data_IF_270610893851
#
_entry.id   IF_270610893851
#
_cell.length_a   1.000
_cell.length_b   1.000
_cell.length_c   1.000
_cell.angle_alpha   90.00
_cell.angle_beta   90.00
_cell.angle_gamma   90.00
#
_symmetry.space_group_name_H-M   'P 1'
#
loop_
_entity.id
_entity.type
_entity.pdbx_description
1 polymer ?
#
# COMPACT_ATOMS: atom_id res chain seq x y z
N UNK A 1 95.03 -53.45 5.82
CA UNK A 1 94.66 -52.05 5.43
C UNK A 1 95.19 -52.24 4.30
N UNK A 2 94.75 -51.66 2.79
CA UNK A 2 95.11 -51.45 1.30
C UNK A 2 96.26 -50.41 1.89
N UNK A 3 97.09 -50.28 0.95
CA UNK A 3 97.94 -49.14 1.04
C UNK A 3 98.57 -49.10 -0.83
N UNK A 4 98.79 -47.61 -0.45
CA UNK A 4 99.03 -46.87 -2.42
C UNK A 4 100.84 -47.31 -2.43
N UNK A 5 101.25 -47.95 -2.78
CA UNK A 5 102.78 -48.49 -3.10
C UNK A 5 102.61 -49.31 -4.39
N UNK A 6 103.45 -48.76 -4.99
CA UNK A 6 103.99 -50.19 -6.37
C UNK A 6 104.34 -51.25 -5.78
N UNK A 7 104.20 -52.06 -5.80
CA UNK A 7 105.02 -53.59 -5.39
C UNK A 7 106.13 -53.63 -6.29
N UNK A 8 107.64 -52.90 -5.49
CA UNK A 8 108.44 -53.00 -6.62
C UNK A 8 109.77 -53.95 -5.30
N UNK A 9 110.59 -54.19 -5.73
CA UNK A 9 111.63 -54.89 -4.55
C UNK A 9 112.24 -54.23 -3.42
N UNK A 10 111.62 -53.00 -3.62
CA UNK A 10 111.82 -51.85 -2.34
C UNK A 10 111.13 -51.48 -1.63
N UNK A 11 110.15 -52.05 -1.80
CA UNK A 11 108.76 -51.99 -0.27
C UNK A 11 108.44 -52.94 0.31
N UNK A 12 107.73 -53.16 1.34
CA UNK A 12 107.82 -54.24 2.30
C UNK A 12 106.79 -54.99 1.76
N UNK A 13 106.43 -56.35 2.23
CA UNK A 13 105.51 -57.13 1.56
C UNK A 13 104.12 -56.63 1.50
N UNK A 14 104.03 -55.94 2.79
CA UNK A 14 102.90 -55.06 2.60
C UNK A 14 102.68 -53.95 2.39
N UNK A 15 103.70 -53.74 1.29
CA UNK A 15 103.68 -52.14 0.97
C UNK A 15 103.90 -51.06 1.24
N UNK A 16 104.82 -51.12 1.97
CA UNK A 16 105.47 -49.91 3.03
C UNK A 16 106.82 -49.41 2.90
N UNK A 17 106.92 -48.22 3.06
CA UNK A 17 108.27 -48.24 2.74
C UNK A 17 109.41 -48.67 3.87
N UNK A 18 110.84 -49.08 3.13
CA UNK A 18 111.70 -49.87 3.88
C UNK A 18 112.80 -48.58 3.94
N UNK A 19 113.77 -48.95 4.83
CA UNK A 19 115.21 -48.27 4.98
C UNK A 19 116.10 -48.72 3.35
N UNK A 20 116.48 -47.40 2.99
CA UNK A 20 117.29 -47.80 1.88
C UNK A 20 118.72 -48.91 2.50
N UNK A 21 119.08 -49.38 1.59
CA UNK A 21 120.35 -50.27 1.38
C UNK A 21 122.02 -49.35 1.92
N UNK A 22 122.04 -49.45 2.73
CA UNK A 22 123.54 -48.72 3.49
C UNK A 22 124.92 -48.98 2.88
N UNK A 23 124.84 -48.71 1.70
CA UNK A 23 126.06 -48.65 0.95
C UNK A 23 126.97 -47.44 1.13
N UNK A 24 127.64 -47.81 1.92
CA UNK A 24 128.78 -46.84 2.24
C UNK A 24 128.73 -46.13 4.08
N UNK A 25 127.97 -46.34 4.85
CA UNK A 25 128.14 -46.50 6.42
C UNK A 25 127.28 -44.77 6.71
N UNK A 26 126.44 -44.45 5.66
CA UNK A 26 125.65 -43.09 6.24
C UNK A 26 124.14 -43.59 6.72
N UNK A 27 122.94 -43.20 7.41
CA UNK A 27 121.83 -43.93 7.38
C UNK A 27 121.48 -43.37 5.70
N UNK A 28 120.60 -44.58 5.29
CA UNK A 28 119.67 -44.07 4.28
C UNK A 28 118.62 -43.05 4.67
N UNK A 29 118.55 -42.02 4.05
CA UNK A 29 117.54 -40.94 4.63
C UNK A 29 117.22 -40.51 5.44
N UNK A 30 117.25 -39.38 6.13
CA UNK A 30 117.18 -38.55 7.52
C UNK A 30 115.88 -38.93 8.42
N UNK A 31 114.75 -39.43 7.74
CA UNK A 31 113.56 -39.80 7.98
C UNK A 31 113.20 -41.49 8.35
N UNK A 32 112.45 -41.87 9.06
CA UNK A 32 111.73 -42.88 9.57
C UNK A 32 111.40 -43.56 8.79
N UNK A 33 111.24 -44.63 8.40
CA UNK A 33 110.42 -45.59 7.52
C UNK A 33 109.38 -46.04 8.35
N UNK A 34 109.59 -45.92 9.43
CA UNK A 34 108.21 -46.38 10.46
C UNK A 34 107.61 -45.14 10.70
N UNK A 35 107.89 -43.64 10.30
CA UNK A 35 107.56 -42.78 10.64
C UNK A 35 106.43 -42.27 9.23
N UNK A 36 107.35 -42.66 7.70
CA UNK A 36 106.69 -42.78 6.73
C UNK A 36 105.18 -43.69 6.36
N UNK A 37 105.73 -44.38 6.91
CA UNK A 37 104.39 -45.89 6.67
C UNK A 37 103.19 -45.01 7.91
N UNK A 38 103.20 -44.79 8.67
CA UNK A 38 102.11 -44.09 9.68
C UNK A 38 101.50 -43.15 8.74
N UNK A 39 102.25 -42.22 8.44
CA UNK A 39 101.45 -41.23 8.04
C UNK A 39 100.72 -42.09 6.18
N UNK A 40 101.13 -42.46 5.82
CA UNK A 40 100.83 -43.84 4.55
C UNK A 40 99.65 -44.69 5.25
N UNK A 41 99.37 -44.87 6.09
CA UNK A 41 98.72 -45.66 7.30
C UNK A 41 97.27 -44.29 7.17
N UNK A 42 97.51 -43.42 7.62
CA UNK A 42 96.57 -42.04 7.77
C UNK A 42 96.35 -41.41 7.02
N UNK A 43 97.16 -41.39 5.85
CA UNK A 43 96.40 -40.64 4.57
C UNK A 43 95.33 -41.82 3.86
N UNK A 44 95.81 -42.89 4.01
CA UNK A 44 94.59 -44.02 3.65
C UNK A 44 93.60 -44.14 3.96
N UNK A 45 93.47 -44.19 5.91
CA UNK A 45 92.44 -44.35 6.30
C UNK A 45 91.65 -42.98 6.27
N UNK A 46 92.09 -41.61 6.21
CA UNK A 46 90.91 -41.05 6.03
C UNK A 46 90.51 -40.59 4.01
N UNK A 47 91.09 -41.13 3.27
CA UNK A 47 90.58 -41.76 2.03
C UNK A 47 89.59 -42.50 2.31
N UNK A 48 89.84 -43.72 3.05
CA UNK A 48 88.58 -44.57 2.64
C UNK A 48 87.41 -44.39 3.78
N UNK A 49 87.68 -43.50 4.83
CA UNK A 49 86.72 -42.72 5.54
C UNK A 49 85.48 -42.01 4.63
N UNK A 50 86.27 -41.27 3.15
CA UNK A 50 85.01 -40.68 2.58
C UNK A 50 84.87 -41.31 1.13
N UNK A 51 85.84 -42.21 0.96
CA UNK A 51 85.72 -42.73 -0.69
C UNK A 51 85.92 -44.33 -0.82
N UNK A 52 84.85 -44.85 -1.33
CA UNK A 52 85.04 -46.79 -1.28
C UNK A 52 86.17 -47.30 -1.26
N UNK A 53 87.18 -47.03 -1.89
CA UNK A 53 88.17 -47.60 -2.21
C UNK A 53 89.71 -46.74 -2.70
N UNK A 54 91.05 -47.20 -2.24
CA UNK A 54 92.20 -46.58 -2.63
C UNK A 54 92.38 -47.64 -4.32
N UNK A 55 93.01 -45.82 -4.90
CA UNK A 55 93.13 -46.05 -6.53
C UNK A 55 94.39 -45.53 -6.27
N UNK A 56 95.20 -46.61 -7.27
CA UNK A 56 96.75 -46.19 -7.32
C UNK A 56 96.93 -45.35 -8.25
N UNK A 57 95.93 -45.29 -9.21
CA UNK A 57 96.20 -44.33 -10.58
C UNK A 57 95.58 -42.57 -10.62
N UNK A 58 95.22 -42.60 -9.28
CA UNK A 58 94.52 -41.31 -8.99
C UNK A 58 95.38 -41.02 -8.63
N UNK A 59 96.36 -39.14 -8.47
CA UNK A 59 96.92 -39.02 -7.49
C UNK A 59 96.03 -38.04 -6.88
N UNK A 60 95.00 -37.74 -7.02
CA UNK A 60 94.06 -36.72 -6.94
C UNK A 60 93.02 -37.10 -5.29
N UNK A 61 92.75 -38.51 -5.09
CA UNK A 61 91.78 -39.01 -3.68
C UNK A 61 91.84 -38.35 -2.62
N UNK A 62 93.13 -38.29 -1.75
CA UNK A 62 93.32 -36.97 -0.87
C UNK A 62 92.68 -35.99 -1.14
N UNK A 63 92.45 -35.01 -2.34
CA UNK A 63 91.96 -33.93 -2.59
C UNK A 63 90.51 -34.57 -2.33
N UNK A 64 89.86 -35.32 -2.98
CA UNK A 64 88.54 -35.85 -3.39
C UNK A 64 88.04 -36.34 -1.77
N UNK A 65 88.74 -36.64 -1.20
CA UNK A 65 87.90 -37.03 -0.07
C UNK A 65 87.96 -35.97 1.19
N UNK A 66 89.15 -34.97 1.35
CA UNK A 66 88.84 -33.58 1.62
C UNK A 66 87.66 -33.33 1.32
N UNK A 67 87.24 -32.57 -0.08
CA UNK A 67 86.27 -32.42 -0.72
C UNK A 67 84.93 -33.48 -0.30
N UNK A 68 84.72 -34.27 -0.20
CA UNK A 68 83.57 -35.28 0.29
C UNK A 68 83.39 -34.77 1.90
N UNK A 69 84.68 -34.49 2.58
CA UNK A 69 84.61 -33.96 3.89
C UNK A 69 83.39 -33.09 4.33
N UNK A 70 83.93 -32.06 3.21
CA UNK A 70 83.60 -30.46 3.36
C UNK A 70 82.05 -30.74 3.20
N UNK A 71 81.53 -31.47 2.17
CA UNK A 71 80.54 -31.53 1.40
C UNK A 71 79.77 -32.52 2.10
N UNK A 72 80.03 -33.11 3.41
CA UNK A 72 79.24 -33.92 4.36
C UNK A 72 79.52 -32.80 5.31
N UNK A 73 80.07 -32.25 5.87
CA UNK A 73 80.09 -30.79 6.76
C UNK A 73 78.62 -30.24 6.63
N UNK A 74 78.35 -29.79 5.45
CA UNK A 74 77.67 -28.79 5.07
C UNK A 74 75.90 -29.75 4.96
N UNK A 75 76.14 -31.01 5.03
CA UNK A 75 74.74 -31.62 5.03
C UNK A 75 74.60 -32.01 6.33
N UNK A 76 75.34 -32.14 8.12
CA UNK A 76 75.05 -32.65 9.09
C UNK A 76 74.01 -31.61 9.60
N UNK A 77 74.49 -30.41 9.69
CA UNK A 77 73.66 -29.59 10.66
C UNK A 77 72.42 -28.93 9.93
N UNK A 78 71.40 -29.14 10.72
CA UNK A 78 70.10 -29.16 10.45
C UNK A 78 69.67 -27.34 10.95
N UNK A 79 70.19 -26.60 11.68
CA UNK A 79 70.12 -25.53 11.88
C UNK A 79 71.43 -24.34 11.70
N UNK A 80 71.14 -23.15 12.00
CA UNK A 80 72.08 -22.02 11.80
C UNK A 80 73.13 -22.45 12.55
N UNK A 81 72.77 -22.59 14.28
CA UNK A 81 73.24 -22.75 15.04
C UNK A 81 74.45 -24.18 15.06
N UNK A 82 74.16 -24.83 14.41
CA UNK A 82 74.93 -26.00 14.33
C UNK A 82 76.07 -25.71 13.01
N UNK A 83 75.62 -24.41 12.16
CA UNK A 83 77.01 -24.38 11.13
C UNK A 83 77.84 -23.02 11.83
N UNK A 84 77.95 -22.77 13.42
CA UNK A 84 78.29 -21.66 13.97
C UNK A 84 77.61 -20.02 13.34
N UNK A 85 76.70 -20.49 12.80
CA UNK A 85 76.28 -19.15 12.60
C UNK A 85 75.11 -17.98 13.62
N UNK A 86 75.51 -17.07 14.27
CA UNK A 86 74.96 -16.27 15.53
C UNK A 86 74.65 -15.36 14.99
N UNK A 87 74.93 -14.86 14.02
CA UNK A 87 74.13 -13.19 13.75
C UNK A 87 72.75 -13.45 12.18
N UNK A 88 72.13 -14.15 12.76
CA UNK A 88 71.42 -14.64 11.74
C UNK A 88 69.84 -14.61 12.79
N UNK A 89 68.39 -14.51 11.70
CA UNK A 89 67.28 -14.59 12.14
C UNK A 89 66.71 -16.03 12.07
N UNK A 90 66.89 -16.63 13.53
CA UNK A 90 65.60 -17.69 13.84
C UNK A 90 64.49 -17.68 13.99
N UNK A 91 63.80 -19.02 13.13
CA UNK A 91 62.51 -19.14 12.75
C UNK A 91 61.42 -18.91 14.38
N UNK A 92 62.60 -19.61 15.55
CA UNK A 92 61.61 -19.34 16.60
C UNK A 92 61.43 -17.86 17.34
N UNK A 93 62.77 -17.04 16.78
CA UNK A 93 62.60 -15.65 17.18
C UNK A 93 61.57 -14.82 16.33
N UNK A 94 61.01 -15.23 15.07
CA UNK A 94 60.54 -14.38 14.31
C UNK A 94 59.06 -14.78 14.73
N UNK A 95 58.78 -15.92 14.95
CA UNK A 95 57.47 -16.27 15.32
C UNK A 95 57.10 -15.71 16.99
N UNK A 96 57.87 -15.46 17.41
CA UNK A 96 57.86 -14.94 18.77
C UNK A 96 57.48 -13.31 18.59
N UNK A 97 58.43 -12.57 17.84
CA UNK A 97 58.28 -11.41 17.14
C UNK A 97 56.62 -10.97 16.92
N UNK A 98 56.58 -12.05 15.73
CA UNK A 98 55.46 -12.20 14.75
C UNK A 98 53.79 -11.84 16.01
N UNK A 99 54.01 -13.24 16.75
CA UNK A 99 52.60 -13.57 17.47
C UNK A 99 52.71 -12.56 18.66
N UNK A 100 53.80 -11.35 19.22
CA UNK A 100 53.77 -10.41 19.67
C UNK A 100 52.76 -9.59 18.97
N UNK A 101 52.96 -9.28 17.83
CA UNK A 101 52.79 -7.94 16.57
C UNK A 101 51.20 -8.34 16.32
N UNK A 102 51.14 -9.58 16.33
CA UNK A 102 49.60 -9.86 16.24
C UNK A 102 48.72 -10.25 17.15
N UNK A 103 48.99 -10.39 18.38
CA UNK A 103 48.69 -10.24 19.69
C UNK A 103 48.16 -8.91 20.60
N UNK A 104 49.03 -7.88 19.68
CA UNK A 104 49.85 -6.89 20.77
C UNK A 104 47.93 -6.30 21.51
N UNK A 105 46.64 -6.39 20.64
CA UNK A 105 45.91 -5.50 21.42
C UNK A 105 44.39 -5.55 20.40
N UNK A 106 43.09 -5.31 21.00
CA UNK A 106 42.06 -5.15 20.17
C UNK A 106 41.15 -3.98 19.22
N UNK A 107 42.27 -3.13 20.01
CA UNK A 107 41.63 -1.86 19.15
C UNK A 107 42.94 -1.30 18.55
N UNK A 108 42.55 0.13 17.70
CA UNK A 108 43.05 0.31 16.73
C UNK A 108 44.33 1.20 17.55
N UNK A 109 44.43 1.96 18.40
CA UNK A 109 45.34 2.59 19.54
C UNK A 109 46.40 1.43 19.80
N UNK A 110 46.01 0.04 20.23
CA UNK A 110 46.72 -0.70 20.34
C UNK A 110 48.08 -0.89 19.76
N UNK A 111 47.62 -1.06 18.13
CA UNK A 111 48.26 -1.14 17.10
C UNK A 111 48.80 0.20 16.51
N UNK A 112 48.65 1.58 17.83
CA UNK A 112 49.16 2.86 17.25
C UNK A 112 48.93 3.57 15.97
N UNK A 113 47.75 3.14 15.19
CA UNK A 113 46.52 3.26 14.47
C UNK A 113 46.04 4.71 14.85
N UNK A 114 46.46 5.96 14.65
CA UNK A 114 45.79 7.30 15.38
C UNK A 114 45.15 8.30 14.25
N UNK A 115 45.01 7.46 13.40
CA UNK A 115 44.30 8.72 12.30
C UNK A 115 42.90 7.97 12.35
N UNK A 116 42.81 6.71 12.19
CA UNK A 116 41.39 5.81 12.16
C UNK A 116 40.28 6.39 12.74
N UNK A 117 39.06 6.33 12.88
CA UNK A 117 37.78 6.08 13.16
C UNK A 117 37.50 5.30 14.02
N UNK A 118 37.09 5.78 15.02
CA UNK A 118 36.81 4.67 16.11
C UNK A 118 35.24 4.35 15.80
N UNK A 119 34.67 2.91 16.05
CA UNK A 119 33.43 2.82 16.65
C UNK A 119 32.73 3.68 17.15
N UNK A 120 33.11 4.38 18.45
CA UNK A 120 32.12 5.21 19.37
C UNK A 120 32.23 6.75 18.57
N UNK A 121 33.48 6.85 18.01
CA UNK A 121 33.47 8.36 17.49
C UNK A 121 32.31 8.44 16.31
N UNK A 122 32.53 7.52 15.49
CA UNK A 122 31.15 7.36 14.27
C UNK A 122 30.23 6.96 14.85
N UNK A 123 29.72 6.13 15.89
CA UNK A 123 28.45 6.25 16.42
C UNK A 123 28.15 7.63 17.13
N UNK A 124 28.74 8.25 17.67
CA UNK A 124 28.51 9.52 18.34
C UNK A 124 28.10 10.60 17.51
N UNK A 125 28.72 10.42 16.27
CA UNK A 125 28.60 11.35 14.96
C UNK A 125 27.08 11.06 14.30
N UNK A 126 27.13 10.01 14.34
CA UNK A 126 25.53 9.20 13.77
C UNK A 126 24.71 9.76 14.72
N UNK A 127 24.65 9.47 15.81
CA UNK A 127 23.63 10.04 16.75
C UNK A 127 23.82 11.45 16.65
N UNK A 128 24.63 12.60 16.60
CA UNK A 128 24.46 14.15 16.11
C UNK A 128 23.31 13.89 15.15
N UNK A 129 23.90 13.30 13.84
CA UNK A 129 23.03 13.42 12.44
C UNK A 129 21.66 13.21 12.92
N UNK A 130 21.35 11.85 13.80
CA UNK A 130 19.73 11.60 13.93
C UNK A 130 18.76 12.32 14.95
N UNK A 131 19.58 13.29 16.00
CA UNK A 131 19.17 14.01 16.71
C UNK A 131 19.11 15.65 16.08
N UNK A 132 19.51 15.97 14.89
CA UNK A 132 19.76 17.31 14.50
C UNK A 132 18.64 18.34 14.50
N UNK A 133 17.31 17.75 14.71
CA UNK A 133 16.15 18.62 15.17
C UNK A 133 15.18 17.50 14.48
N UNK A 134 13.97 18.27 15.13
CA UNK A 134 12.28 18.27 15.17
C UNK A 134 11.04 18.80 14.01
N UNK A 135 12.09 19.39 13.23
CA UNK A 135 11.58 20.25 12.29
C UNK A 135 12.30 19.88 10.66
N UNK A 136 11.27 20.47 9.85
CA UNK A 136 12.41 19.74 8.15
C UNK A 136 13.17 20.59 8.03
N UNK A 137 13.14 21.67 8.51
CA UNK A 137 14.03 22.99 8.25
C UNK A 137 15.29 22.83 9.18
N UNK A 138 15.20 21.93 10.15
CA UNK A 138 16.52 21.31 10.73
C UNK A 138 17.13 20.43 10.16
N UNK A 139 16.38 19.76 9.33
CA UNK A 139 17.22 18.66 8.28
C UNK A 139 17.27 19.46 6.79
N UNK A 140 17.70 20.49 6.57
CA UNK A 140 17.80 21.43 5.86
C UNK A 140 16.67 21.71 4.27
N UNK A 141 15.31 20.63 5.00
CA UNK A 141 14.27 20.65 3.78
C UNK A 141 13.66 21.85 3.93
N UNK A 142 13.82 22.52 2.86
CA UNK A 142 13.36 24.40 2.51
C UNK A 142 12.14 24.08 1.40
N UNK A 143 11.89 23.01 0.91
CA UNK A 143 10.85 22.91 -0.07
C UNK A 143 9.61 22.38 0.19
N UNK A 144 9.40 22.14 1.31
CA UNK A 144 8.38 21.44 1.98
C UNK A 144 7.35 22.31 2.65
N UNK A 145 6.36 21.82 2.91
CA UNK A 145 5.14 22.56 3.46
C UNK A 145 5.07 22.98 5.06
N UNK A 146 4.91 23.52 5.67
CA UNK A 146 4.87 23.13 6.89
C UNK A 146 3.44 23.04 7.59
N UNK A 147 3.26 22.28 8.63
CA UNK A 147 1.42 22.74 9.28
C UNK A 147 1.28 23.89 9.38
N UNK A 148 1.83 24.76 9.78
CA UNK A 148 1.55 25.92 10.15
C UNK A 148 0.57 26.84 8.45
N UNK A 149 1.61 26.38 7.32
CA UNK A 149 1.28 27.10 6.39
C UNK A 149 0.16 26.61 5.57
N UNK A 150 0.01 24.80 5.74
CA UNK A 150 -1.41 24.42 5.69
C UNK A 150 -2.31 24.30 6.31
N UNK A 151 -2.27 24.71 8.13
CA UNK A 151 -3.11 25.28 8.62
C UNK A 151 -3.72 26.48 8.56
N UNK A 152 -3.01 27.28 8.37
CA UNK A 152 -3.66 28.82 7.97
C UNK A 152 -4.30 29.11 6.23
N UNK A 153 -3.68 27.96 5.45
CA UNK A 153 -4.16 28.09 3.96
C UNK A 153 -5.32 27.40 4.31
N UNK A 154 -5.73 26.64 5.31
CA UNK A 154 -6.57 25.36 5.21
C UNK A 154 -8.52 26.81 6.15
N UNK A 155 -7.43 27.30 7.15
CA UNK A 155 -8.68 28.32 8.03
C UNK A 155 -9.49 29.16 6.76
N UNK A 156 -8.02 29.84 5.99
CA UNK A 156 -8.58 30.64 5.01
C UNK A 156 -9.77 30.13 4.41
N UNK A 157 -9.53 28.98 4.05
CA UNK A 157 -10.50 27.92 3.18
C UNK A 157 -11.87 27.58 3.84
N UNK A 158 -11.43 27.56 4.78
CA UNK A 158 -12.90 27.31 5.87
C UNK A 158 -13.52 28.43 6.42
N UNK A 159 -13.00 29.62 6.12
CA UNK A 159 -13.39 31.18 6.47
C UNK A 159 -13.87 31.91 5.35
N UNK A 160 -14.17 31.13 3.87
CA UNK A 160 -14.81 31.79 2.87
C UNK A 160 -16.59 31.55 3.08
N UNK A 161 -16.54 32.14 4.13
CA UNK A 161 -18.17 32.24 3.97
C UNK A 161 -19.30 31.44 4.53
N UNK A 162 -20.41 32.08 4.85
CA UNK A 162 -21.78 30.97 5.27
C UNK A 162 -22.33 30.74 3.93
N UNK A 163 -21.87 31.10 2.63
CA UNK A 163 -22.51 31.64 1.42
C UNK A 163 -22.22 31.00 0.08
N UNK A 164 -22.62 29.96 -0.53
CA UNK A 164 -22.35 29.34 -1.36
C UNK A 164 -21.10 29.82 -2.78
N UNK A 165 -21.29 31.37 -2.61
CA UNK A 165 -20.66 32.30 -3.91
C UNK A 165 -19.35 32.25 -3.24
N UNK A 166 -18.97 32.52 -1.82
CA UNK A 166 -17.53 32.56 -1.12
C UNK A 166 -16.76 31.36 -1.36
N UNK A 167 -17.79 30.24 -1.61
CA UNK A 167 -16.66 28.83 -2.01
C UNK A 167 -16.78 29.07 -3.78
N UNK A 168 -16.63 30.49 -4.40
CA UNK A 168 -17.11 30.19 -5.96
C UNK A 168 -17.90 29.64 -6.45
N UNK A 169 -18.86 29.01 -5.67
CA UNK A 169 -20.24 27.94 -6.15
C UNK A 169 -20.97 29.13 -6.81
N UNK A 170 -20.86 29.23 -8.35
CA UNK A 170 -21.83 30.18 -8.95
C UNK A 170 -22.87 29.94 -9.50
N UNK A 171 -23.35 28.48 -9.58
CA UNK A 171 -24.51 27.69 -10.82
C UNK A 171 -25.67 27.36 -9.20
N UNK A 172 -25.35 27.55 -7.78
CA UNK A 172 -26.20 26.88 -7.16
C UNK A 172 -27.18 27.54 -6.81
N UNK A 173 -28.31 26.75 -6.45
CA UNK A 173 -29.75 28.30 -6.65
C UNK A 173 -29.82 28.53 -4.94
N UNK A 174 -29.76 29.94 -4.95
CA UNK A 174 -29.68 30.69 -3.22
C UNK A 174 -31.04 30.22 -2.93
N UNK A 175 -31.34 30.61 -1.05
CA UNK A 175 -32.33 30.58 -0.51
C UNK A 175 -33.08 31.91 -1.44
N UNK A 176 -32.68 32.90 -1.44
CA UNK A 176 -33.21 34.52 -1.89
C UNK A 176 -33.70 34.35 -3.67
N UNK A 177 -32.89 33.72 -4.21
CA UNK A 177 -33.67 33.16 -5.57
C UNK A 177 -34.44 32.38 -5.61
N UNK A 178 -34.46 31.40 -4.86
CA UNK A 178 -35.56 30.22 -4.70
C UNK A 178 -36.95 31.01 -4.10
N UNK A 179 -36.71 31.68 -2.91
CA UNK A 179 -37.84 32.44 -2.22
C UNK A 179 -38.69 33.76 -3.18
N UNK A 180 -37.79 34.19 -3.74
CA UNK A 180 -38.31 35.21 -4.93
C UNK A 180 -38.79 34.61 -5.88
N UNK A 181 -38.45 33.68 -6.61
CA UNK A 181 -38.90 32.86 -7.61
C UNK A 181 -40.68 32.32 -6.89
N UNK A 182 -40.63 31.38 -5.85
CA UNK A 182 -41.53 31.01 -4.92
C UNK A 182 -42.86 32.64 -4.70
N UNK A 183 -41.89 33.68 -3.98
CA UNK A 183 -42.74 34.83 -4.37
C UNK A 183 -43.32 35.31 -4.51
N UNK A 184 -43.09 35.14 -6.37
CA UNK A 184 -43.94 36.03 -7.16
C UNK A 184 -44.56 34.91 -7.69
N UNK A 185 -44.64 33.54 -7.67
CA UNK A 185 -45.74 32.81 -8.02
C UNK A 185 -47.19 33.24 -6.78
N UNK A 186 -46.47 33.56 -5.40
CA UNK A 186 -47.48 33.77 -4.34
C UNK A 186 -47.97 34.77 -4.26
N UNK A 187 -47.58 35.97 -5.02
CA UNK A 187 -47.84 36.94 -5.30
C UNK A 187 -48.98 37.36 -6.26
N UNK A 188 -49.13 36.19 -7.09
CA UNK A 188 -50.16 36.41 -7.69
C UNK A 188 -51.40 35.47 -7.60
N UNK A 189 -51.72 35.23 -6.11
CA UNK A 189 -53.15 34.72 -5.43
C UNK A 189 -54.16 35.09 -6.00
N UNK A 190 -54.74 36.43 -6.20
CA UNK A 190 -55.49 36.77 -6.28
C UNK A 190 -56.63 36.49 -7.55
N UNK A 191 -55.90 35.25 -8.54
CA UNK A 191 -56.76 34.74 -9.35
C UNK A 191 -55.89 33.42 -10.02
N UNK A 192 -56.95 32.40 -10.60
CA UNK A 192 -56.38 31.29 -10.97
C UNK A 192 -55.28 31.51 -11.81
N UNK A 193 -55.55 32.46 -12.99
CA UNK A 193 -54.31 32.77 -13.63
C UNK A 193 -52.96 33.03 -13.62
N UNK A 194 -53.06 33.85 -12.32
CA UNK A 194 -52.11 34.05 -11.86
C UNK A 194 -51.51 32.96 -11.19
N UNK A 195 -51.85 31.86 -10.79
CA UNK A 195 -50.68 30.46 -10.56
C UNK A 195 -50.69 29.82 -11.33
N UNK A 196 -51.45 30.41 -13.00
CA UNK A 196 -50.75 29.35 -14.28
C UNK A 196 -51.59 28.51 -14.79
N UNK A 197 -52.87 28.46 -14.14
CA UNK A 197 -53.92 27.51 -13.65
C UNK A 197 -54.56 28.26 -15.69
N UNK A 198 -54.90 27.66 -16.87
CA UNK A 198 -55.40 28.44 -17.94
C UNK A 198 -56.41 28.09 -18.59
N UNK A 199 -57.27 26.84 -17.86
CA UNK A 199 -58.16 26.28 -18.19
C UNK A 199 -59.55 26.18 -16.93
N UNK A 200 -59.57 27.19 -16.34
CA UNK A 200 -60.57 27.55 -15.77
C UNK A 200 -61.68 26.59 -15.86
N UNK A 201 -63.03 26.16 -15.19
CA UNK A 201 -64.23 25.63 -15.93
C UNK A 201 -65.57 27.10 -15.91
N UNK A 202 -65.00 27.45 -14.78
CA UNK A 202 -65.50 29.09 -15.09
C UNK A 202 -64.48 30.08 -14.67
N UNK A 203 -64.34 31.09 -15.56
CA UNK A 203 -63.64 32.51 -15.68
C UNK A 203 -64.00 33.75 -15.05
N UNK A 204 -64.88 33.80 -15.01
CA UNK A 204 -65.41 35.29 -14.86
C UNK A 204 -66.30 35.35 -13.29
N UNK A 205 -65.68 34.32 -12.58
CA UNK A 205 -66.31 34.44 -10.68
C UNK A 205 -67.76 34.46 -10.82
N UNK A 206 -68.68 34.10 -12.06
CA UNK A 206 -69.98 34.04 -12.11
C UNK A 206 -70.88 32.47 -11.64
N UNK A 207 -70.12 31.53 -11.63
CA UNK A 207 -70.09 30.10 -10.83
C UNK A 207 -71.68 30.27 -10.20
N UNK A 208 -71.68 30.72 -9.74
CA UNK A 208 -73.22 30.99 -8.19
C UNK A 208 -74.24 31.19 -9.62
N UNK A 209 -74.26 33.06 -10.29
CA UNK A 209 -75.54 32.89 -10.87
C UNK A 209 -75.55 32.22 -12.15
N UNK A 210 -74.50 31.78 -12.86
CA UNK A 210 -74.61 30.69 -13.90
C UNK A 210 -75.44 29.56 -13.55
N UNK A 211 -75.39 29.07 -12.52
CA UNK A 211 -75.52 27.58 -11.63
C UNK A 211 -77.13 27.78 -11.76
N UNK A 212 -77.53 29.06 -11.16
CA UNK A 212 -78.85 29.62 -10.75
C UNK A 212 -79.76 30.01 -12.19
N UNK A 213 -78.63 30.43 -13.29
CA UNK A 213 -79.85 30.72 -14.32
C UNK A 213 -79.78 29.58 -14.74
N UNK A 214 -78.78 28.90 -14.84
CA UNK A 214 -78.66 26.92 -15.59
C UNK A 214 -80.33 26.01 -15.10
N UNK A 215 -80.50 26.51 -13.86
CA UNK A 215 -81.23 26.14 -12.76
C UNK A 215 -82.59 26.57 -12.94
N UNK A 216 -82.74 27.86 -12.86
CA UNK A 216 -84.11 28.65 -12.99
C UNK A 216 -84.59 28.60 -13.98
N UNK A 217 -83.80 28.87 -15.91
CA UNK A 217 -84.66 28.80 -16.88
C UNK A 217 -84.74 27.47 -17.34
N UNK A 218 -84.60 26.30 -16.83
CA UNK A 218 -85.31 25.18 -16.78
C UNK A 218 -86.53 25.68 -16.28
N UNK A 219 -87.59 26.04 -17.26
CA UNK A 219 -89.11 25.79 -17.39
C UNK A 219 -89.70 24.49 -16.22
N UNK A 220 -90.40 24.89 -15.55
CA UNK A 220 -91.48 23.83 -14.78
C UNK A 220 -91.51 22.76 -15.83
N UNK A 221 -91.21 21.61 -15.64
CA UNK A 221 -91.78 20.77 -16.48
C UNK A 221 -90.58 20.60 -17.94
N UNK A 222 -89.16 20.96 -17.42
CA UNK A 222 -88.30 20.57 -18.28
C UNK A 222 -88.15 19.01 -17.95
N UNK A 223 -87.35 18.14 -19.11
CA UNK A 223 -87.27 16.90 -18.67
C UNK A 223 -85.82 16.50 -17.55
N UNK A 224 -86.01 15.90 -16.76
CA UNK A 224 -84.82 16.18 -15.68
C UNK A 224 -85.51 16.89 -14.56
N UNK A 225 -86.04 18.01 -14.78
CA UNK A 225 -86.61 19.03 -13.41
C UNK A 225 -87.84 17.87 -12.69
N UNK A 226 -87.73 18.53 -11.10
CA UNK A 226 -88.47 18.41 -10.70
C UNK A 226 -89.48 19.32 -10.07
N UNK A 227 -91.04 18.48 -9.41
CA UNK A 227 -91.93 19.27 -9.45
C UNK A 227 -92.40 18.44 -8.32
N UNK A 228 -93.33 19.42 -7.21
CA UNK A 228 -94.19 18.82 -6.33
C UNK A 228 -95.73 19.33 -7.41
N UNK A 229 -96.03 17.88 -7.32
CA UNK A 229 -97.62 17.75 -7.94
C UNK A 229 -98.35 17.25 -6.83
N UNK A 230 -99.62 17.36 -7.14
CA UNK A 230 -101.10 16.62 -7.00
C UNK A 230 -101.66 15.90 -7.88
N UNK A 231 -101.13 14.48 -7.61
CA UNK A 231 -101.25 13.10 -8.14
C UNK A 231 -103.03 12.80 -8.48
N UNK A 232 -103.42 12.73 -9.68
CA UNK A 232 -104.99 12.88 -8.98
C UNK A 232 -105.43 11.44 -10.52
N UNK A 233 -106.82 11.19 -11.06
CA UNK A 233 -107.01 10.35 -11.68
C UNK A 233 -107.82 9.12 -11.47
N UNK A 234 -108.16 9.15 -10.11
CA UNK A 234 -109.38 7.91 -9.32
C UNK A 234 -110.56 8.81 -9.05
N UNK A 235 -111.97 7.95 -9.33
CA UNK A 235 -113.09 8.51 -9.17
C UNK A 235 -113.24 9.01 -7.44
N UNK A 236 -113.41 10.04 -7.58
CA UNK A 236 -113.86 10.92 -6.12
C UNK A 236 -114.13 10.43 -5.06
N UNK A 237 -113.22 9.58 -4.21
CA UNK A 237 -113.46 8.77 -2.23
C UNK A 237 -113.12 7.24 -2.51
N UNK A 238 -112.10 7.03 -3.11
CA UNK A 238 -111.49 5.59 -3.25
C UNK A 238 -110.11 5.12 -3.07
N UNK A 239 -109.83 4.38 -1.59
CA UNK A 239 -108.32 4.35 -1.59
C UNK A 239 -108.04 4.12 -2.36
N UNK A 240 -106.77 4.54 -3.14
CA UNK A 240 -106.04 4.29 -4.27
C UNK A 240 -104.37 4.72 -4.41
N UNK A 241 -103.33 3.94 -3.43
CA UNK A 241 -102.42 4.32 -3.05
C UNK A 241 -101.47 3.76 -4.40
N UNK A 242 -100.22 4.74 -4.61
CA UNK A 242 -99.44 4.87 -5.84
C UNK A 242 -97.70 4.50 -4.89
N UNK A 243 -97.89 3.64 -5.57
CA UNK A 243 -96.03 3.62 -5.04
C UNK A 243 -95.21 4.31 -5.39
N UNK A 244 -93.74 4.75 -4.85
CA UNK A 244 -92.73 5.56 -5.54
C UNK A 244 -92.13 5.01 -6.51
N UNK A 245 -91.88 5.59 -7.64
CA UNK A 245 -91.13 5.35 -8.88
C UNK A 245 -92.94 4.90 -10.04
N UNK A 246 -93.79 5.23 -9.72
CA UNK A 246 -94.82 5.03 -10.62
C UNK A 246 -94.90 6.30 -11.56
N UNK A 247 -95.13 5.40 -12.25
CA UNK A 247 -95.52 6.97 -14.12
C UNK A 247 -96.39 7.30 -13.65
N UNK A 248 -96.73 8.82 -13.91
CA UNK A 248 -98.40 9.38 -14.03
C UNK A 248 -97.90 10.35 -15.14
N UNK A 249 -99.24 10.30 -16.19
CA UNK A 249 -99.27 11.38 -16.78
C UNK A 249 -99.59 12.73 -16.32
N UNK A 250 -98.39 13.59 -17.01
CA UNK A 250 -98.75 15.18 -16.37
C UNK A 250 -100.49 15.77 -17.18
N UNK A 251 -101.18 15.02 -17.62
CA UNK A 251 -102.27 15.44 -17.41
C UNK A 251 -103.19 14.85 -16.79
N UNK A 252 -102.73 13.92 -15.69
CA UNK A 252 -103.66 13.49 -14.44
C UNK A 252 -102.94 13.93 -13.12
N UNK A 253 -102.23 14.80 -12.75
CA UNK A 253 -101.48 16.11 -12.11
C UNK A 253 -102.04 17.65 -12.13
N UNK A 254 -101.52 18.06 -11.00
CA UNK A 254 -102.22 19.87 -10.81
C UNK A 254 -100.83 19.97 -10.36
N UNK A 255 -100.51 21.39 -10.59
CA UNK A 255 -99.76 22.18 -10.00
C UNK A 255 -100.07 22.88 -8.73
N UNK A 256 -99.51 22.96 -7.83
CA UNK A 256 -99.91 24.01 -6.58
C UNK A 256 -99.77 25.27 -7.39
N UNK A 257 -100.50 26.06 -7.61
CA UNK A 257 -100.41 27.83 -7.88
C UNK A 257 -99.47 28.53 -7.21
N UNK A 258 -99.08 29.02 -7.63
CA UNK A 258 -97.55 30.17 -7.28
C UNK A 258 -98.19 31.30 -6.08
N UNK A 259 -99.50 31.89 -6.99
CA UNK A 259 -100.49 33.11 -6.28
C UNK A 259 -101.72 32.52 -5.77
N UNK A 260 -102.31 31.93 -5.71
CA UNK A 260 -103.28 30.90 -4.90
C UNK A 260 -103.52 29.99 -4.28
N UNK A 261 -104.43 29.63 -3.28
CA UNK A 261 -104.66 28.15 -2.58
C UNK A 261 -105.28 27.29 -3.26
N UNK A 262 -105.45 27.39 -4.44
CA UNK A 262 -106.18 26.48 -5.82
C UNK A 262 -104.90 25.70 -6.50
N UNK A 263 -105.42 24.52 -6.47
CA UNK A 263 -104.01 23.84 -7.98
C UNK A 263 -104.88 24.22 -9.22
N UNK A 264 -104.07 24.37 -10.12
CA UNK A 264 -104.64 24.89 -11.41
C UNK A 264 -103.59 24.45 -12.64
N UNK A 265 -104.02 23.90 -13.84
CA UNK A 265 -103.02 23.26 -15.22
C UNK A 265 -102.23 21.99 -15.01
N UNK A 266 -102.76 21.11 -15.65
CA UNK A 266 -101.98 20.16 -15.51
C UNK A 266 -100.28 20.05 -16.20
N UNK A 267 -99.27 19.65 -15.39
CA UNK A 267 -98.07 19.94 -16.40
C UNK A 267 -98.37 18.73 -17.67
N UNK A 268 -97.21 18.89 -18.58
CA UNK A 268 -97.05 18.16 -20.21
C UNK A 268 -96.13 17.18 -19.59
N UNK A 269 -96.17 16.17 -20.10
CA UNK A 269 -95.25 14.98 -20.57
C UNK A 269 -95.24 13.79 -19.69
N UNK A 270 -94.57 13.15 -18.98
CA UNK A 270 -94.69 11.96 -17.55
C UNK A 270 -94.14 11.89 -16.68
N UNK A 271 -94.58 12.23 -15.59
CA UNK A 271 -93.46 12.12 -14.26
C UNK A 271 -93.85 10.64 -13.20
N UNK A 272 -92.44 10.96 -13.07
CA UNK A 272 -92.36 9.95 -12.00
C UNK A 272 -91.97 10.32 -10.63
N UNK A 273 -93.33 9.51 -9.98
CA UNK A 273 -93.67 9.91 -8.62
C UNK A 273 -92.48 9.74 -7.66
N UNK A 274 -91.80 10.59 -6.47
CA UNK A 274 -90.86 10.23 -5.90
C UNK A 274 -90.56 9.34 -4.54
N UNK A 275 -92.25 9.95 -4.02
CA UNK A 275 -92.96 9.57 -2.99
C UNK A 275 -93.68 8.31 -2.84
N UNK A 276 -94.04 7.42 -1.79
CA UNK A 276 -95.31 6.74 -2.26
C UNK A 276 -96.35 7.98 -1.78
N UNK A 277 -97.60 7.73 -2.22
CA UNK A 277 -99.19 8.39 -1.95
C UNK A 277 -100.08 7.66 -1.61
N UNK A 278 -101.11 8.16 -0.42
CA UNK A 278 -101.65 7.17 0.41
C UNK A 278 -103.04 6.84 -0.42
N UNK A 279 -103.33 7.89 -1.05
CA UNK A 279 -104.49 7.83 -2.08
C UNK A 279 -104.19 8.95 -3.30
N UNK A 280 -104.76 8.90 -4.58
CA UNK A 280 -104.49 9.84 -6.17
C UNK A 280 -105.82 10.27 -5.98
N UNK A 281 -106.58 10.92 -5.54
CA UNK A 281 -107.82 11.80 -5.83
C UNK A 281 -107.99 12.93 -6.25
N UNK A 282 -106.53 13.49 -5.96
CA UNK A 282 -105.82 14.71 -6.50
C UNK A 282 -106.95 16.03 -5.45
N UNK A 283 -107.45 15.57 -4.54
CA UNK A 283 -108.50 16.41 -3.30
C UNK A 283 -107.79 16.40 -2.07
N UNK A 284 -106.97 15.72 -1.99
CA UNK A 284 -106.20 15.59 -0.49
C UNK A 284 -104.49 15.84 -0.32
N UNK A 285 -104.21 16.75 0.56
CA UNK A 285 -102.65 16.59 1.09
C UNK A 285 -102.18 15.11 0.84
N UNK A 286 -102.65 14.09 0.68
CA UNK A 286 -102.22 12.79 1.03
C UNK A 286 -101.70 12.55 -1.11
N UNK A 287 -102.13 13.10 -1.56
CA UNK A 287 -102.07 12.90 -3.08
C UNK A 287 -101.02 13.61 -3.53
N UNK A 288 -100.64 14.52 -2.64
CA UNK A 288 -99.06 15.66 -2.94
C UNK A 288 -98.23 14.56 -2.98
N UNK A 289 -96.88 14.82 -3.84
CA UNK A 289 -95.54 14.33 -3.83
C UNK A 289 -94.68 14.76 -4.90
N UNK A 290 -93.43 14.89 -4.57
CA UNK A 290 -92.44 15.27 -5.69
C UNK A 290 -92.24 14.07 -6.88
N UNK A 291 -92.43 15.17 -7.77
CA UNK A 291 -92.59 14.09 -9.32
C UNK A 291 -91.06 14.77 -10.07
N UNK A 292 -90.56 13.75 -10.70
CA UNK A 292 -89.74 13.86 -11.60
C UNK A 292 -90.52 13.79 -13.38
N UNK A 293 -89.56 14.76 -13.94
CA UNK A 293 -90.60 15.21 -15.49
C UNK A 293 -89.26 14.14 -16.16
N UNK A 294 -89.78 13.00 -16.19
CA UNK A 294 -89.08 11.99 -17.49
C UNK A 294 -88.81 11.65 -18.69
N UNK A 295 -90.11 12.51 -19.11
CA UNK A 295 -90.52 13.00 -20.68
C UNK A 295 -91.29 13.45 -20.93
#
# INVERSE_FOLDING_TARGET
>A
MQLISQWTPYTTPEGGFRYGSAVGGKPPTPIKAEWLNVIQAELANFILAYLPALNANDNEQLLKAAQQMISNLAGKATTLAGYGITDAYTKPRVDDFLSRKANWGITLADYGIGDAYTKSQADTLLQAKANWGTTLAAYGITDAYTKPQIDSLLSSKANWGITLGSYGIGDAYTKTAVDGLLAAKANKATTLAGYGITDPIWTDLNATPKAIVAQASAEVGGIGTYALLLVGGSASGDYAPVAAGTLVAGGNCLYTNCGASTSAGAPAGTWKVMGALYNRDGNQPDSATLCLRVS
#
